data_IF_255181734828
#
_entry.id   IF_255181734828
#
_cell.length_a   1.000
_cell.length_b   1.000
_cell.length_c   1.000
_cell.angle_alpha   90.00
_cell.angle_beta   90.00
_cell.angle_gamma   90.00
#
_symmetry.space_group_name_H-M   'P 1'
#
loop_
_entity.id
_entity.type
_entity.pdbx_description
1 polymer ?
#
# COMPACT_ATOMS: atom_id res chain seq x y z
N UNK A 1 41.04 6.04 44.80
CA UNK A 1 39.97 5.31 44.95
C UNK A 1 39.02 6.08 43.93
N UNK A 2 38.54 4.73 43.51
CA UNK A 2 37.56 4.45 42.48
C UNK A 2 36.54 4.94 42.95
N UNK A 3 34.75 4.48 42.12
CA UNK A 3 33.60 5.44 42.29
C UNK A 3 33.40 6.52 42.51
N UNK A 4 32.45 7.32 41.45
CA UNK A 4 31.40 6.47 40.85
C UNK A 4 30.88 7.41 39.60
N UNK A 5 31.10 6.17 38.58
CA UNK A 5 30.38 6.80 37.22
C UNK A 5 28.84 6.08 37.72
N UNK A 6 27.78 5.80 38.13
CA UNK A 6 26.88 4.93 38.04
C UNK A 6 25.77 6.03 37.35
N UNK A 7 26.02 6.20 36.28
CA UNK A 7 24.62 7.00 35.13
C UNK A 7 24.99 6.36 34.12
N UNK A 8 24.03 5.80 33.90
CA UNK A 8 23.81 5.10 31.92
C UNK A 8 23.32 3.90 31.42
N UNK A 9 23.40 2.96 32.34
CA UNK A 9 23.57 2.03 31.74
C UNK A 9 21.55 0.94 31.19
N UNK A 10 20.78 2.41 31.64
CA UNK A 10 19.13 1.54 31.76
C UNK A 10 18.32 2.22 30.57
N UNK A 11 18.75 3.39 30.14
CA UNK A 11 17.76 3.95 29.10
C UNK A 11 18.37 3.23 27.72
N UNK A 12 19.76 2.81 27.11
CA UNK A 12 19.62 2.29 26.11
C UNK A 12 19.36 0.70 25.54
N UNK A 13 19.28 0.53 27.09
CA UNK A 13 18.70 -0.93 26.65
C UNK A 13 17.52 -1.13 26.51
N UNK A 14 16.56 -0.46 27.29
CA UNK A 14 14.98 -0.15 27.00
C UNK A 14 14.61 0.51 25.74
N UNK A 15 15.61 1.42 25.14
CA UNK A 15 15.35 2.20 24.23
C UNK A 15 15.77 1.38 22.21
N UNK A 16 16.46 -0.13 23.11
CA UNK A 16 17.24 -1.20 22.08
C UNK A 16 15.52 -2.46 21.92
N UNK A 17 15.34 -1.97 23.18
CA UNK A 17 14.37 -3.39 23.38
C UNK A 17 13.35 -3.07 22.58
N UNK A 18 12.62 -1.95 22.89
CA UNK A 18 11.49 -1.15 22.46
C UNK A 18 11.58 -1.31 20.41
N UNK A 19 12.70 -0.57 19.93
CA UNK A 19 13.30 -0.40 18.65
C UNK A 19 12.87 -1.81 18.11
N UNK A 20 13.48 -3.07 19.13
CA UNK A 20 12.95 -4.13 18.42
C UNK A 20 11.89 -4.99 18.19
N UNK A 21 10.95 -4.69 19.32
CA UNK A 21 9.30 -4.55 19.20
C UNK A 21 8.92 -4.37 17.96
N UNK A 22 8.97 -2.58 17.30
CA UNK A 22 8.73 -2.12 16.67
C UNK A 22 9.14 -3.06 15.24
N UNK A 23 10.07 -3.20 14.95
CA UNK A 23 11.18 -3.74 13.67
C UNK A 23 10.25 -5.39 13.49
N UNK A 24 9.61 -6.06 14.89
CA UNK A 24 9.85 -7.45 14.61
C UNK A 24 7.75 -7.38 14.09
N UNK A 25 7.36 -6.16 14.78
CA UNK A 25 6.03 -6.32 14.08
C UNK A 25 5.83 -5.41 12.83
N UNK A 26 6.68 -4.70 12.21
CA UNK A 26 7.04 -4.32 11.25
C UNK A 26 7.13 -5.46 9.78
N UNK A 27 7.86 -6.01 10.17
CA UNK A 27 8.59 -7.25 9.60
C UNK A 27 7.42 -8.36 9.27
N UNK A 28 6.41 -8.70 10.28
CA UNK A 28 5.73 -9.35 10.54
C UNK A 28 4.22 -8.92 9.74
N UNK A 29 4.09 -7.64 9.28
CA UNK A 29 2.97 -6.94 8.77
C UNK A 29 3.58 -6.75 7.25
N UNK A 30 4.71 -6.91 6.96
CA UNK A 30 5.05 -6.82 5.51
C UNK A 30 5.53 -8.34 4.87
N UNK A 31 5.42 -9.25 5.95
CA UNK A 31 5.24 -10.73 5.56
C UNK A 31 3.84 -10.99 5.38
N UNK A 32 2.71 -10.42 5.77
CA UNK A 32 1.28 -10.57 5.64
C UNK A 32 0.95 -9.96 4.55
N UNK A 33 1.69 -8.44 4.00
CA UNK A 33 1.38 -7.94 3.01
C UNK A 33 1.88 -8.56 1.89
N UNK A 34 2.75 -9.10 1.38
CA UNK A 34 3.50 -9.85 0.82
C UNK A 34 2.32 -10.94 0.44
N UNK A 35 1.92 -11.85 1.26
CA UNK A 35 0.69 -12.81 0.96
C UNK A 35 0.02 -12.21 0.25
N UNK A 36 -0.49 -11.07 0.75
CA UNK A 36 -1.85 -10.99 0.32
C UNK A 36 -1.83 -10.15 -1.31
N UNK A 37 -0.44 -9.37 -1.12
CA UNK A 37 -0.11 -8.85 -2.80
C UNK A 37 -0.33 -10.27 -3.69
N UNK A 38 0.81 -11.55 -3.24
CA UNK A 38 0.35 -12.96 -4.00
C UNK A 38 -1.18 -13.52 -4.14
N UNK A 39 -1.60 -13.15 -3.38
CA UNK A 39 -3.24 -14.11 -3.50
C UNK A 39 -3.94 -12.76 -4.29
N UNK A 40 -3.48 -11.53 -4.64
CA UNK A 40 -3.72 -10.67 -5.20
C UNK A 40 -3.54 -11.02 -6.79
N UNK A 41 -2.39 -11.46 -7.03
CA UNK A 41 -1.81 -11.74 -8.13
C UNK A 41 -2.82 -12.98 -8.71
N UNK A 42 -2.66 -14.32 -7.96
CA UNK A 42 -3.50 -15.03 -8.48
C UNK A 42 -5.04 -14.68 -9.00
N UNK A 43 -5.39 -13.81 -8.03
CA UNK A 43 -6.94 -13.80 -9.01
C UNK A 43 -6.53 -12.76 -10.22
N UNK A 44 -5.95 -12.39 -10.44
CA UNK A 44 -5.61 -11.50 -11.31
C UNK A 44 -5.57 -12.70 -12.92
N UNK A 45 -4.48 -13.43 -12.47
CA UNK A 45 -4.24 -14.57 -13.35
C UNK A 45 -5.55 -15.59 -13.63
N UNK A 46 -6.07 -15.62 -12.35
CA UNK A 46 -7.80 -16.27 -12.99
C UNK A 46 -8.30 -15.25 -13.71
N UNK A 47 -8.41 -14.28 -13.79
CA UNK A 47 -9.05 -13.36 -14.27
C UNK A 47 -8.79 -13.35 -16.03
N UNK A 48 -7.28 -13.52 -15.86
CA UNK A 48 -6.58 -13.54 -17.47
C UNK A 48 -7.30 -14.84 -18.06
N UNK A 49 -6.96 -16.01 -17.32
CA UNK A 49 -7.44 -17.23 -17.91
C UNK A 49 -8.51 -17.26 -18.09
N UNK A 50 -9.71 -16.85 -17.98
CA UNK A 50 -11.12 -16.01 -18.11
C UNK A 50 -11.36 -15.29 -18.96
N UNK A 51 -10.33 -15.02 -19.59
CA UNK A 51 -10.05 -13.43 -20.54
C UNK A 51 -10.90 -12.09 -19.99
N UNK A 52 -10.86 -11.89 -18.85
CA UNK A 52 -11.27 -10.79 -18.35
C UNK A 52 -9.32 -9.81 -18.68
N UNK A 53 -9.27 -8.77 -18.94
CA UNK A 53 -8.26 -7.88 -19.08
C UNK A 53 -7.87 -7.10 -17.45
N UNK A 54 -6.72 -7.62 -17.02
CA UNK A 54 -6.12 -7.41 -15.44
C UNK A 54 -6.13 -5.60 -15.58
N UNK A 55 -5.94 -4.84 -16.48
CA UNK A 55 -5.38 -3.79 -16.47
C UNK A 55 -6.69 -2.84 -16.05
N UNK A 56 -7.46 -3.22 -16.92
CA UNK A 56 -9.10 -2.92 -16.78
C UNK A 56 -10.07 -3.19 -15.32
N UNK A 57 -9.76 -4.51 -15.16
CA UNK A 57 -9.66 -4.69 -13.77
C UNK A 57 -9.28 -3.88 -12.60
N UNK A 58 -7.85 -3.36 -12.68
CA UNK A 58 -7.03 -2.37 -12.04
C UNK A 58 -7.73 -1.08 -12.03
N UNK A 59 -7.99 -0.77 -13.26
CA UNK A 59 -8.80 0.54 -13.29
C UNK A 59 -10.11 0.69 -12.20
N UNK A 60 -10.70 -0.59 -12.64
CA UNK A 60 -12.05 -0.31 -11.72
C UNK A 60 -11.97 -0.39 -10.52
N UNK A 61 -11.03 -1.38 -9.80
CA UNK A 61 -10.73 -1.50 -8.73
C UNK A 61 -10.06 0.15 -7.76
N UNK A 62 -9.70 0.93 -9.02
CA UNK A 62 -8.93 2.07 -8.63
C UNK A 62 -10.36 2.84 -8.32
N UNK A 63 -10.94 2.76 -9.16
CA UNK A 63 -12.44 3.63 -9.23
C UNK A 63 -13.23 3.39 -8.30
N UNK A 64 -13.38 2.40 -7.83
CA UNK A 64 -14.33 1.94 -6.72
C UNK A 64 -13.73 2.30 -5.43
N UNK A 65 -12.88 3.22 -4.99
CA UNK A 65 -12.13 3.17 -3.70
C UNK A 65 -12.14 4.99 -4.15
N UNK A 66 -12.58 5.88 -5.21
CA UNK A 66 -13.24 7.04 -4.90
C UNK A 66 -14.70 7.20 -5.06
N UNK A 67 -15.21 8.40 -3.86
CA UNK A 67 -16.97 8.65 -4.28
C UNK A 67 -17.14 8.76 -5.53
N UNK A 68 -18.45 8.30 -5.67
CA UNK A 68 -18.90 8.49 -6.94
C UNK A 68 -19.10 10.00 -7.86
N UNK A 69 -19.49 10.88 -7.20
CA UNK A 69 -19.34 12.54 -7.66
C UNK A 69 -17.68 12.83 -7.84
N UNK A 70 -16.82 12.69 -7.00
CA UNK A 70 -15.54 12.86 -7.09
C UNK A 70 -14.65 12.37 -8.81
N UNK A 71 -15.34 10.91 -8.75
CA UNK A 71 -14.76 10.17 -9.96
C UNK A 71 -15.83 10.50 -11.39
N UNK A 72 -17.19 10.90 -11.07
CA UNK A 72 -18.07 11.79 -12.35
C UNK A 72 -17.22 13.52 -12.53
N UNK A 73 -17.10 13.94 -11.85
CA UNK A 73 -16.27 15.18 -12.35
C UNK A 73 -15.20 15.33 -12.80
N UNK A 74 -14.02 14.07 -12.72
CA UNK A 74 -13.09 13.66 -13.23
C UNK A 74 -12.87 13.39 -14.36
N UNK A 75 -14.24 12.36 -14.63
CA UNK A 75 -14.24 11.71 -15.89
C UNK A 75 -15.10 12.45 -16.97
N UNK A 76 -15.55 13.73 -16.44
CA UNK A 76 -16.46 14.74 -17.36
C UNK A 76 -15.49 15.45 -17.92
N UNK A 77 -14.01 15.72 -16.92
CA UNK A 77 -12.74 16.80 -17.35
C UNK A 77 -12.51 16.11 -18.14
N UNK A 78 -11.85 14.72 -18.03
CA UNK A 78 -11.17 14.46 -18.95
C UNK A 78 -11.79 14.14 -20.18
N UNK A 79 -13.10 13.69 -20.68
CA UNK A 79 -13.79 13.60 -21.59
C UNK A 79 -13.75 14.91 -22.07
N UNK A 80 -14.14 16.29 -21.96
CA UNK A 80 -13.51 17.63 -22.11
C UNK A 80 -12.53 17.58 -23.06
N UNK A 81 -11.32 17.52 -22.11
CA UNK A 81 -10.08 17.38 -22.54
C UNK A 81 -10.43 16.38 -23.94
N UNK A 82 -10.44 15.15 -23.47
CA UNK A 82 -10.40 14.44 -25.31
C UNK A 82 -11.19 14.92 -26.24
N UNK A 83 -12.14 15.29 -25.97
CA UNK A 83 -13.00 15.98 -27.01
C UNK A 83 -12.40 16.95 -27.79
N UNK A 84 -11.58 17.69 -27.08
CA UNK A 84 -10.84 18.84 -27.85
C UNK A 84 -10.03 18.74 -28.37
N UNK A 85 -8.98 17.36 -27.93
CA UNK A 85 -7.69 17.21 -28.59
C UNK A 85 -8.32 15.81 -29.62
N UNK A 86 -9.51 15.46 -30.27
CA UNK A 86 -9.88 14.93 -30.88
C UNK A 86 -9.82 13.28 -30.86
N UNK A 87 -9.39 12.89 -29.91
CA UNK A 87 -9.62 11.42 -29.24
C UNK A 87 -11.01 10.83 -28.88
N UNK A 88 -11.77 11.22 -28.98
CA UNK A 88 -13.56 10.67 -28.50
C UNK A 88 -14.04 11.01 -30.48
#
# INVERSE_FOLDING_TARGET
MSEERGEGMGGGQVAAEELRLLIERAERLEEEKKGISDDIKDVMLEAKSRGYDAKAIRRIMAIRKKKREEYQEEEAMVETYMQALGML
#
